data_IF_101926327725
#
_entry.id   IF_101926327725
#
_cell.length_a   1.000
_cell.length_b   1.000
_cell.length_c   1.000
_cell.angle_alpha   90.00
_cell.angle_beta   90.00
_cell.angle_gamma   90.00
#
_symmetry.space_group_name_H-M   'P 1'
#
loop_
_entity.id
_entity.type
_entity.pdbx_description
1 polymer ?
#
# COMPACT_ATOMS: atom_id res chain seq x y z
N UNK A 1 7.59 7.36 -16.10
CA UNK A 1 6.08 7.68 -14.88
C UNK A 1 6.81 7.37 -13.67
N UNK A 2 6.40 8.01 -12.56
CA UNK A 2 6.79 7.56 -11.09
C UNK A 2 6.40 5.75 -10.72
N UNK A 3 7.44 5.48 -9.64
CA UNK A 3 7.22 4.66 -9.47
C UNK A 3 7.99 4.06 -7.86
N UNK A 4 7.13 3.32 -7.32
CA UNK A 4 7.97 3.21 -5.81
C UNK A 4 8.08 1.22 -5.30
N UNK A 5 9.01 1.51 -4.71
CA UNK A 5 8.81 0.42 -4.40
C UNK A 5 8.37 -0.29 -2.81
N UNK A 6 7.12 -1.34 -2.54
CA UNK A 6 7.09 -1.61 -1.25
C UNK A 6 7.29 -3.09 -1.60
N UNK A 7 7.16 -3.18 0.24
CA UNK A 7 7.77 -4.50 0.44
C UNK A 7 6.34 -5.37 0.67
N UNK A 8 6.79 -6.42 0.11
CA UNK A 8 5.81 -7.61 0.75
C UNK A 8 5.65 -8.58 1.57
N UNK A 9 4.53 -8.02 2.04
CA UNK A 9 3.09 -8.67 1.75
C UNK A 9 2.75 -7.05 1.15
N UNK A 10 2.59 -6.00 1.68
CA UNK A 10 1.57 -4.95 1.30
C UNK A 10 1.45 -4.53 0.09
N UNK A 11 2.45 -4.35 -0.93
CA UNK A 11 2.43 -4.51 -2.48
C UNK A 11 1.19 -5.09 -2.63
N UNK A 12 1.26 -6.21 -2.62
CA UNK A 12 0.32 -7.17 -2.81
C UNK A 12 -1.01 -7.27 -2.60
N UNK A 13 -1.24 -6.37 -1.58
CA UNK A 13 -2.58 -5.85 -1.19
C UNK A 13 -3.03 -4.64 -1.28
N UNK A 14 -1.85 -3.97 -1.70
CA UNK A 14 -1.91 -2.56 -3.14
C UNK A 14 -2.94 -3.13 -3.94
N UNK A 15 -1.96 -3.99 -4.60
CA UNK A 15 -2.91 -4.44 -6.08
C UNK A 15 -3.51 -4.95 -5.95
N UNK A 16 -4.35 -6.02 -4.92
CA UNK A 16 -5.46 -6.29 -4.82
C UNK A 16 -6.56 -5.72 -4.45
N UNK A 17 -6.59 -4.32 -3.94
CA UNK A 17 -7.37 -3.43 -3.44
C UNK A 17 -7.75 -3.36 -2.14
N UNK A 18 -6.76 -4.28 -1.41
CA UNK A 18 -7.39 -4.25 0.30
C UNK A 18 -6.67 -3.30 0.69
N UNK A 19 -5.48 -2.48 0.52
CA UNK A 19 -4.77 -1.71 0.97
C UNK A 19 -5.03 -0.48 0.17
N UNK A 20 -5.25 0.46 0.58
CA UNK A 20 -5.84 2.11 -0.48
C UNK A 20 -4.65 3.25 0.67
N UNK A 21 -4.09 3.00 1.84
CA UNK A 21 -3.09 3.85 2.41
C UNK A 21 -1.70 3.54 2.50
N UNK A 22 -0.47 3.89 1.74
CA UNK A 22 0.75 3.18 2.09
C UNK A 22 1.24 4.80 3.31
N UNK A 23 2.13 3.91 4.09
CA UNK A 23 2.68 4.53 5.12
C UNK A 23 3.89 4.48 5.05
N UNK A 24 4.63 5.81 5.06
CA UNK A 24 5.95 6.22 4.73
C UNK A 24 6.53 7.32 6.52
N UNK A 25 7.70 6.76 6.49
CA UNK A 25 8.79 7.84 7.39
C UNK A 25 9.18 9.17 6.57
N UNK A 26 9.01 9.58 5.23
CA UNK A 26 8.55 10.86 4.64
C UNK A 26 7.37 11.44 3.81
N UNK A 27 7.93 12.36 3.10
CA UNK A 27 6.56 13.19 2.86
C UNK A 27 6.61 13.35 1.48
N UNK A 28 5.58 13.37 0.42
CA UNK A 28 5.79 13.58 -0.98
C UNK A 28 4.60 14.58 -1.13
N UNK A 29 5.36 16.02 -2.53
CA UNK A 29 4.41 16.75 -2.84
C UNK A 29 3.87 15.97 -3.93
N UNK A 30 4.53 14.73 -4.63
CA UNK A 30 3.67 14.46 -5.86
C UNK A 30 2.71 13.76 -5.77
N UNK A 31 1.79 14.00 -6.86
CA UNK A 31 0.10 13.78 -7.17
C UNK A 31 0.20 13.35 -8.52
N UNK A 32 -0.54 12.10 -8.81
CA UNK A 32 -1.16 11.59 -9.96
C UNK A 32 -0.73 10.12 -10.19
N UNK A 33 -0.11 9.65 -11.34
CA UNK A 33 -0.35 7.87 -11.50
C UNK A 33 1.04 7.35 -11.51
N UNK A 34 1.29 6.61 -10.19
CA UNK A 34 2.34 5.93 -9.91
C UNK A 34 2.38 3.64 -9.79
N UNK A 35 3.59 3.79 -10.29
CA UNK A 35 3.58 2.16 -10.57
C UNK A 35 3.98 1.83 -9.13
N UNK A 36 3.74 0.85 -8.69
CA UNK A 36 3.29 -0.07 -7.49
C UNK A 36 4.11 -1.17 -7.78
N UNK A 37 5.81 -1.20 -7.11
CA UNK A 37 6.57 -2.16 -7.26
C UNK A 37 6.86 -3.25 -6.28
N UNK A 38 6.57 -4.35 -6.40
CA UNK A 38 6.84 -5.12 -5.80
C UNK A 38 8.31 -5.89 -5.00
N UNK A 39 9.13 -5.60 -3.81
CA UNK A 39 10.13 -5.57 -3.60
C UNK A 39 10.57 -7.13 -3.26
N UNK A 40 11.79 -7.20 -3.37
CA UNK A 40 12.35 -8.95 -3.26
C UNK A 40 12.66 -9.62 -2.22
N UNK A 41 12.49 -8.45 -1.21
CA UNK A 41 12.75 -9.13 0.53
C UNK A 41 10.86 -9.39 0.93
N UNK A 42 11.09 -10.74 1.59
CA UNK A 42 9.55 -10.95 1.94
C UNK A 42 10.16 -11.40 3.31
N UNK A 43 9.27 -11.14 4.52
CA UNK A 43 9.50 -11.52 5.94
C UNK A 43 7.86 -12.32 6.00
N UNK A 44 7.61 -13.22 5.20
CA UNK A 44 6.42 -14.01 5.13
C UNK A 44 5.97 -14.81 6.90
N UNK A 45 7.49 -15.34 7.23
CA UNK A 45 7.09 -15.74 8.65
C UNK A 45 6.19 -14.74 9.52
N UNK A 46 6.13 -13.68 9.45
CA UNK A 46 5.76 -12.61 10.70
C UNK A 46 4.58 -11.38 10.12
N UNK A 47 3.76 -12.16 8.96
CA UNK A 47 2.33 -11.44 8.72
C UNK A 47 1.46 -12.26 10.15
N UNK A 48 0.52 -10.74 10.33
CA UNK A 48 -0.38 -11.00 11.33
C UNK A 48 -1.80 -11.44 10.63
N UNK A 49 -2.44 -12.20 11.22
CA UNK A 49 -3.49 -12.43 10.96
C UNK A 49 -4.30 -11.41 9.58
N UNK A 50 -4.61 -10.32 10.12
CA UNK A 50 -5.78 -9.95 9.15
C UNK A 50 -4.98 -9.61 7.84
N UNK A 51 -3.71 -9.43 7.62
CA UNK A 51 -2.86 -9.46 6.45
C UNK A 51 -2.58 -11.03 6.02
N UNK A 52 -3.17 -11.80 6.71
CA UNK A 52 -3.48 -13.66 5.91
C UNK A 52 -4.35 -13.65 5.22
N UNK A 53 -5.53 -12.98 6.21
CA UNK A 53 -6.82 -13.16 6.17
C UNK A 53 -7.03 -12.27 4.76
N UNK A 54 -6.53 -11.46 4.75
CA UNK A 54 -6.83 -10.19 3.17
C UNK A 54 -6.01 -10.80 1.97
N UNK A 55 -4.89 -11.45 2.07
CA UNK A 55 -4.34 -12.32 1.21
C UNK A 55 -5.26 -13.44 0.94
N UNK A 56 -5.99 -14.30 1.86
CA UNK A 56 -6.68 -15.15 1.83
C UNK A 56 -8.16 -15.05 0.91
N UNK A 57 -8.51 -14.37 0.99
CA UNK A 57 -9.67 -13.61 0.62
C UNK A 57 -9.79 -12.72 -0.43
N UNK A 58 -8.72 -11.75 -1.04
CA UNK A 58 -8.61 -11.11 -1.39
C UNK A 58 -7.44 -10.91 -3.00
N UNK A 59 -6.25 -11.63 -2.84
CA UNK A 59 -5.50 -12.54 -3.18
C UNK A 59 -5.78 -14.33 -4.16
N UNK A 60 -6.43 -14.65 -3.72
CA UNK A 60 -6.18 -16.28 -3.73
C UNK A 60 -7.16 -16.68 -4.96
N UNK A 61 -7.01 -16.18 -6.27
CA UNK A 61 -7.02 -16.96 -7.02
C UNK A 61 -5.53 -17.72 -7.59
N UNK A 62 -5.41 -18.75 -7.33
CA UNK A 62 -4.13 -19.79 -7.46
C UNK A 62 -3.21 -19.57 -7.91
N UNK A 63 -3.41 -18.79 -9.45
CA UNK A 63 -2.24 -18.32 -10.15
C UNK A 63 -1.58 -17.32 -9.69
N UNK A 64 -1.85 -16.45 -8.64
CA UNK A 64 -1.49 -15.07 -8.49
C UNK A 64 -0.55 -15.08 -7.06
N UNK A 65 0.06 -15.57 -6.47
CA UNK A 65 0.71 -15.86 -5.22
C UNK A 65 1.92 -16.16 -5.99
N UNK A 66 2.15 -16.55 -7.15
CA UNK A 66 3.45 -16.72 -8.13
C UNK A 66 3.82 -14.68 -8.34
N UNK A 67 4.12 -14.12 -7.32
CA UNK A 67 4.17 -12.71 -7.44
C UNK A 67 5.70 -12.57 -8.16
N UNK A 68 5.87 -12.22 -8.86
CA UNK A 68 7.44 -12.28 -9.61
C UNK A 68 8.23 -10.94 -8.66
N UNK A 69 8.53 -11.42 -7.27
CA UNK A 69 9.19 -10.77 -6.97
C UNK A 69 10.29 -9.28 -7.88
N UNK A 70 10.36 -8.54 -7.46
CA UNK A 70 11.13 -7.14 -8.38
C UNK A 70 10.29 -7.47 -9.72
N UNK A 71 9.04 -6.83 -9.59
CA UNK A 71 8.25 -6.51 -10.49
C UNK A 71 7.22 -5.36 -10.23
N UNK A 72 7.00 -4.78 -11.05
CA UNK A 72 6.01 -4.10 -11.24
C UNK A 72 4.73 -4.04 -11.37
N UNK A 73 3.64 -4.41 -10.26
CA UNK A 73 2.02 -5.51 -10.20
C UNK A 73 0.91 -4.66 -10.24
N UNK A 74 1.19 -2.94 -9.73
CA UNK A 74 -0.11 -2.25 -10.28
C UNK A 74 0.02 -0.88 -10.26
N UNK A 75 -0.73 -0.51 -10.77
CA UNK A 75 -0.70 1.14 -11.16
C UNK A 75 -1.72 1.77 -10.53
N UNK A 76 -1.74 2.88 -9.41
CA UNK A 76 -2.46 3.12 -8.79
C UNK A 76 -2.45 5.30 -8.97
N UNK A 77 -3.45 6.00 -8.63
CA UNK A 77 -3.27 7.73 -8.25
C UNK A 77 -2.61 7.73 -6.70
N UNK A 78 -1.41 8.38 -6.59
CA UNK A 78 -1.09 8.95 -5.09
C UNK A 78 -2.08 10.36 -5.62
N UNK A 79 -3.01 10.31 -4.25
CA UNK A 79 -3.82 11.63 -4.47
C UNK A 79 -4.05 12.14 -3.30
N UNK A 80 -3.39 11.54 -2.37
CA UNK A 80 -2.73 12.50 -1.11
C UNK A 80 -1.88 11.95 -0.14
N UNK A 81 -1.25 12.71 0.96
CA UNK A 81 -0.09 12.53 1.10
C UNK A 81 -0.04 13.54 2.62
N UNK A 82 -0.57 12.66 3.67
CA UNK A 82 -1.13 13.57 4.92
C UNK A 82 -0.22 13.29 6.19
N UNK A 83 -0.06 13.93 7.29
CA UNK A 83 0.85 13.47 8.20
C UNK A 83 -0.40 12.82 9.15
N UNK A 84 0.46 11.96 9.80
CA UNK A 84 -0.16 10.72 11.06
C UNK A 84 -0.23 11.91 12.29
N UNK A 85 -1.27 12.00 12.87
CA UNK A 85 -1.60 13.61 13.95
C UNK A 85 -0.75 12.35 15.36
N UNK A 86 -1.51 11.07 15.53
CA UNK A 86 -1.92 10.43 16.41
C UNK A 86 -2.65 9.13 16.61
N UNK A 87 -2.85 8.34 17.45
CA UNK A 87 -4.20 7.47 17.75
C UNK A 87 -5.31 8.33 18.72
N UNK A 88 -6.38 7.96 18.68
CA UNK A 88 -7.62 7.54 19.64
C UNK A 88 -8.21 6.70 19.76
N UNK A 89 -8.33 6.39 20.80
CA UNK A 89 -9.31 5.70 21.56
C UNK A 89 -10.77 5.98 21.04
N UNK A 90 -11.75 5.14 20.55
CA UNK A 90 -12.85 5.34 20.22
C UNK A 90 -14.32 4.47 20.72
N UNK A 91 -15.02 4.71 21.36
CA UNK A 91 -16.10 3.84 21.79
C UNK A 91 -17.39 4.11 20.25
N UNK A 92 -17.22 3.04 20.12
CA UNK A 92 -18.23 2.85 18.69
C UNK A 92 -19.09 1.48 19.31
N UNK A 93 -20.23 2.46 19.61
CA UNK A 93 -21.34 1.02 20.20
C UNK A 93 -21.30 0.78 22.11
N UNK A 94 -20.85 -0.37 22.03
CA UNK A 94 -20.20 -1.03 23.28
C UNK A 94 -18.94 -1.71 23.30
N UNK A 95 -18.10 -1.11 21.97
CA UNK A 95 -16.73 -1.88 21.81
C UNK A 95 -15.59 -0.88 21.55
N UNK A 96 -14.63 -0.72 22.48
CA UNK A 96 -13.47 0.16 22.37
C UNK A 96 -12.81 0.02 20.86
N UNK A 97 -12.47 0.67 19.92
CA UNK A 97 -11.71 0.81 19.32
C UNK A 97 -10.48 1.32 18.67
N UNK A 98 -9.70 1.54 18.29
CA UNK A 98 -8.30 2.45 18.02
C UNK A 98 -8.44 3.24 16.38
N UNK A 99 -8.41 4.14 16.33
CA UNK A 99 -8.36 4.70 14.85
C UNK A 99 -6.69 6.01 14.96
N UNK A 100 -6.20 5.54 14.06
CA UNK A 100 -5.33 6.67 13.61
C UNK A 100 -5.51 8.14 13.03
N UNK A 101 -5.19 9.02 13.65
CA UNK A 101 -6.31 10.43 12.77
C UNK A 101 -4.80 11.17 12.14
N UNK A 102 -5.22 11.65 10.90
CA UNK A 102 -4.30 12.51 9.90
C UNK A 102 -4.61 13.81 10.62
N UNK A 103 -3.87 14.44 9.62
CA UNK A 103 -4.05 15.59 9.94
C UNK A 103 -5.47 16.81 9.46
N UNK A 104 -5.68 15.97 8.22
CA UNK A 104 -7.15 16.66 7.68
C UNK A 104 -8.25 16.04 8.65
N UNK A 105 -8.32 15.11 10.07
CA UNK A 105 -8.83 14.43 11.00
C UNK A 105 -9.78 13.53 10.08
N UNK A 106 -9.31 13.19 9.41
CA UNK A 106 -9.90 11.67 8.69
C UNK A 106 -9.12 10.64 9.98
N UNK A 107 -9.87 9.42 9.68
CA UNK A 107 -9.61 8.53 10.69
C UNK A 107 -9.50 7.15 10.21
N UNK A 108 -8.21 6.04 10.28
CA UNK A 108 -8.07 4.73 9.59
C UNK A 108 -7.95 3.97 10.42
N UNK A 109 -8.82 2.74 10.72
CA UNK A 109 -9.51 2.21 11.11
C UNK A 109 -9.28 0.84 10.41
N UNK A 110 -9.87 -0.31 11.27
CA UNK A 110 -9.37 -1.92 10.53
C UNK A 110 -8.24 -2.14 10.18
N UNK A 111 -8.86 -2.65 9.33
CA UNK A 111 -7.50 -3.50 8.54
C UNK A 111 -6.53 -2.45 7.94
N UNK A 112 -7.16 -1.17 7.50
CA UNK A 112 -6.16 -0.14 6.84
C UNK A 112 -4.75 0.30 8.20
N UNK A 113 -5.23 0.27 9.44
CA UNK A 113 -5.21 0.45 10.14
C UNK A 113 -3.78 -0.48 10.70
N UNK A 114 -4.18 -1.56 10.76
CA UNK A 114 -3.67 -3.02 10.39
C UNK A 114 -2.17 -3.20 9.41
N UNK A 115 -2.63 -2.81 8.83
CA UNK A 115 -1.85 -2.79 7.41
C UNK A 115 -0.69 -2.12 7.27
N UNK A 116 -0.37 -0.65 8.61
CA UNK A 116 0.52 -0.04 8.06
C UNK A 116 1.56 0.24 9.51
N UNK A 117 2.29 1.27 9.32
CA UNK A 117 2.50 2.20 10.24
C UNK A 117 1.98 3.63 10.77
N UNK A 118 0.91 3.76 11.54
CA UNK A 118 0.70 4.90 12.30
C UNK A 118 1.18 5.56 13.33
N UNK A 119 2.74 5.37 13.26
CA UNK A 119 3.06 6.08 14.53
C UNK A 119 3.08 7.76 14.46
N UNK A 120 2.83 8.54 15.20
CA UNK A 120 2.85 9.92 15.32
C UNK A 120 4.31 10.61 14.41
N UNK A 121 3.54 11.29 13.59
CA UNK A 121 5.01 12.09 12.24
C UNK A 121 5.16 11.21 11.26
N UNK A 122 5.13 10.26 11.17
CA UNK A 122 4.94 9.02 9.58
C UNK A 122 3.45 10.28 9.15
N UNK A 123 3.64 9.82 7.62
CA UNK A 123 2.69 9.82 6.43
C UNK A 123 2.23 8.81 5.72
N UNK A 124 0.62 9.31 5.51
CA UNK A 124 -0.24 8.12 4.87
C UNK A 124 -0.75 8.67 3.67
N UNK A 125 -0.23 7.75 2.60
CA UNK A 125 0.02 8.49 1.25
C UNK A 125 -1.31 8.00 0.86
N UNK A 126 -2.37 8.40 0.25
CA UNK A 126 -3.45 7.87 -0.21
C UNK A 126 -3.65 7.65 -1.45
N UNK A 127 -3.84 6.34 -1.64
CA UNK A 127 -4.08 5.74 -2.88
C UNK A 127 -5.25 5.43 -3.72
N UNK A 128 -6.17 5.88 -4.94
CA UNK A 128 -7.21 5.96 -5.35
C UNK A 128 -6.94 4.96 -6.94
N UNK A 129 -8.14 4.61 -6.94
CA UNK A 129 -7.93 4.26 -8.77
C UNK A 129 -6.84 3.07 -8.90
N UNK A 130 -7.22 1.85 -7.96
CA UNK A 130 -5.95 0.76 -8.12
C UNK A 130 -6.40 -0.11 -9.04
N UNK A 131 -5.14 -0.06 -10.31
CA UNK A 131 -5.60 -1.23 -11.10
C UNK A 131 -4.35 -2.17 -11.08
N UNK A 132 -4.81 -3.43 -10.93
CA UNK A 132 -3.85 -4.05 -11.29
C UNK A 132 -3.36 -4.75 -12.65
N UNK A 133 -1.91 -4.61 -12.80
CA UNK A 133 -1.54 -4.92 -13.77
C UNK A 133 -0.60 -6.87 -14.16
N UNK A 134 -0.70 -7.31 -15.13
CA UNK A 134 0.34 -8.11 -15.25
C UNK A 134 1.88 -7.64 -15.01
N UNK A 135 2.50 -8.53 -14.01
CA UNK A 135 3.79 -8.30 -13.37
C UNK A 135 5.02 -7.94 -14.44
N UNK A 136 5.88 -6.46 -14.49
CA UNK A 136 6.71 -6.28 -15.46
C UNK A 136 7.99 -6.23 -14.62
N UNK A 137 8.91 -6.95 -14.69
CA UNK A 137 10.13 -6.74 -14.07
C UNK A 137 10.95 -5.57 -14.10
N UNK A 138 11.16 -5.16 -13.10
CA UNK A 138 12.26 -3.91 -13.12
C UNK A 138 12.75 -3.79 -11.49
N UNK A 139 13.65 -3.22 -11.75
CA UNK A 139 15.25 -2.64 -10.38
C UNK A 139 14.65 -2.14 -9.76
N UNK A 140 13.31 -2.08 -8.78
CA UNK A 140 13.33 -1.69 -7.76
C UNK A 140 14.24 -0.53 -7.03
N UNK A 141 13.96 0.55 -6.36
CA UNK A 141 14.92 2.06 -5.95
C UNK A 141 13.96 2.49 -4.92
N UNK A 142 15.38 3.42 -3.97
CA UNK A 142 14.52 3.99 -2.36
C UNK A 142 13.81 5.39 -3.06
N UNK A 143 12.75 5.39 -2.58
CA UNK A 143 12.46 6.78 -2.89
C UNK A 143 11.61 6.99 -4.41
N UNK A 144 10.83 7.83 -4.62
CA UNK A 144 10.00 7.64 -5.87
C UNK A 144 11.16 7.77 -7.02
N UNK A 145 10.88 6.82 -7.86
CA UNK A 145 12.01 6.81 -8.73
C UNK A 145 10.94 6.72 -10.60
N UNK A 146 12.14 7.08 -11.71
CA UNK A 146 11.21 6.87 -12.56
C UNK A 146 11.76 5.69 -13.37
N UNK A 147 10.09 5.02 -13.80
CA UNK A 147 10.19 3.75 -14.28
C UNK A 147 9.75 3.52 -15.94
N UNK A 148 10.11 3.79 -16.69
CA UNK A 148 9.62 3.75 -17.90
C UNK A 148 8.66 2.05 -18.30
N UNK A 149 7.39 2.38 -18.51
CA UNK A 149 6.52 1.45 -18.83
C UNK A 149 6.98 0.80 -20.19
N UNK A 150 6.81 -0.28 -20.45
CA UNK A 150 7.09 -1.16 -21.83
C UNK A 150 6.13 -0.27 -22.75
N UNK A 151 6.08 -0.05 -24.02
CA UNK A 151 5.31 0.24 -24.73
C UNK A 151 4.42 -0.62 -25.40
N UNK A 152 3.48 -0.33 -25.05
CA UNK A 152 2.52 -1.32 -25.16
C UNK A 152 0.87 -1.08 -24.18
N UNK A 153 -0.05 -1.29 -25.16
CA UNK A 153 -1.28 -0.87 -24.35
C UNK A 153 -2.11 -1.18 -23.55
N UNK A 154 -1.25 -0.87 -22.20
CA UNK A 154 -1.47 -1.59 -20.80
C UNK A 154 -1.63 -0.70 -20.05
N UNK A 155 -1.89 0.75 -20.13
CA UNK A 155 -1.77 1.70 -19.37
C UNK A 155 -3.41 2.21 -18.94
#
# INVERSE_FOLDING_TARGET
>A
MKAITILEPWASLIACGAKQIETRNWSTKYRGRIAIHAGKETKRAFYSLPIITALGVSCVSEHWLNIRLGSVIAITNLVDCLQVRGTSSLKICNEQRVAAILENNMRVMGNELEFGDYTHGRYAWILANVRRIEPVPAKGRQRLWEWEAPSGDHC
#
